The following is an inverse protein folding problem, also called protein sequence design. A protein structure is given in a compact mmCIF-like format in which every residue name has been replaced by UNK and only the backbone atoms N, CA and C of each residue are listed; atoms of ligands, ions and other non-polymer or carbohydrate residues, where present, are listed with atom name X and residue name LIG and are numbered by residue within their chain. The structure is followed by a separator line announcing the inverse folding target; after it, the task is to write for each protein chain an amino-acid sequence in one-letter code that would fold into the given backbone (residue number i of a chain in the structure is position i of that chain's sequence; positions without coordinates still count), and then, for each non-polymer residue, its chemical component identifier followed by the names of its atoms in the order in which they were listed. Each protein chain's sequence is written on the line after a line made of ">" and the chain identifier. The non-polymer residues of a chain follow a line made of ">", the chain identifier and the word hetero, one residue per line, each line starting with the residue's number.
data_IF_704648735637
#
_entry.id   IF_704648735637
#
_cell.length_a   1.000
_cell.length_b   1.000
_cell.length_c   1.000
_cell.angle_alpha   90.00
_cell.angle_beta   90.00
_cell.angle_gamma   90.00
#
_symmetry.space_group_name_H-M   'P 1'
#
loop_
_entity.id
_entity.type
_entity.pdbx_description
1 polymer ?
#
# COMPACT_ATOMS: atom_id res chain seq x y z
N UNK A 1 23.31 -18.47 -5.66
CA UNK A 1 22.54 -18.75 -4.74
C UNK A 1 21.86 -17.25 -4.00
N UNK A 2 22.44 -16.40 -3.77
CA UNK A 2 21.90 -15.07 -3.38
C UNK A 2 20.59 -14.18 -4.34
N UNK A 3 21.52 -14.37 -5.46
CA UNK A 3 20.30 -13.65 -6.38
C UNK A 3 19.04 -14.58 -6.58
N UNK A 4 19.41 -15.62 -6.70
CA UNK A 4 17.40 -16.70 -7.02
C UNK A 4 16.94 -16.01 -5.87
N UNK A 5 17.30 -16.54 -4.67
CA UNK A 5 16.72 -15.96 -3.76
C UNK A 5 16.38 -14.94 -3.48
N UNK A 6 16.60 -13.95 -3.82
CA UNK A 6 16.01 -12.33 -3.79
C UNK A 6 15.22 -12.29 -5.17
N UNK A 7 15.26 -12.66 -5.86
CA UNK A 7 14.39 -13.22 -7.39
C UNK A 7 13.12 -13.10 -6.98
N UNK A 8 13.39 -14.47 -6.44
CA UNK A 8 12.02 -15.30 -5.78
C UNK A 8 11.04 -14.47 -4.85
N UNK A 9 11.59 -13.89 -3.89
CA UNK A 9 11.03 -12.95 -2.62
C UNK A 9 10.20 -11.60 -3.45
N UNK A 10 10.99 -11.07 -4.38
CA UNK A 10 10.16 -10.28 -5.11
C UNK A 10 9.48 -10.64 -6.27
N UNK A 11 9.37 -11.92 -6.77
CA UNK A 11 8.06 -12.47 -7.64
C UNK A 11 7.25 -12.30 -6.42
N UNK A 12 7.44 -13.31 -5.11
CA UNK A 12 6.64 -13.84 -4.10
C UNK A 12 6.03 -12.44 -3.95
N UNK A 13 6.69 -10.87 -3.60
CA UNK A 13 5.86 -10.03 -3.32
C UNK A 13 4.97 -9.06 -4.27
N UNK A 14 4.80 -9.52 -5.13
CA UNK A 14 4.21 -9.08 -6.81
C UNK A 14 2.95 -9.85 -6.60
N UNK A 15 2.94 -11.00 -6.36
CA UNK A 15 2.06 -12.64 -6.63
C UNK A 15 1.42 -11.95 -5.26
N UNK A 16 1.81 -11.76 -4.16
CA UNK A 16 1.15 -11.49 -2.68
C UNK A 16 0.25 -10.28 -2.83
N UNK A 17 0.43 -9.46 -3.68
CA UNK A 17 0.04 -7.86 -3.54
C UNK A 17 -1.08 -7.68 -4.68
N UNK A 18 -1.33 -8.92 -5.80
CA UNK A 18 -2.15 -8.65 -6.92
C UNK A 18 -2.71 -9.88 -6.05
N UNK A 19 -2.63 -10.55 -5.52
CA UNK A 19 -3.52 -11.76 -4.31
C UNK A 19 -4.59 -10.90 -3.41
N UNK A 20 -3.99 -10.09 -2.67
CA UNK A 20 -4.69 -8.45 -1.94
C UNK A 20 -5.77 -7.89 -2.44
N UNK A 21 -5.25 -7.63 -3.91
CA UNK A 21 -6.13 -6.77 -4.63
C UNK A 21 -7.29 -7.67 -5.27
N UNK A 22 -7.16 -8.79 -5.72
CA UNK A 22 -7.76 -9.68 -6.05
C UNK A 22 -9.20 -10.68 -4.41
N UNK A 23 -8.73 -10.48 -3.26
CA UNK A 23 -9.24 -11.09 -2.86
C UNK A 23 -10.28 -11.78 -2.28
N UNK A 24 -11.13 -10.95 -2.56
CA UNK A 24 -12.73 -11.04 -2.95
C UNK A 24 -12.85 -12.08 -4.38
N UNK A 25 -12.29 -11.92 -5.27
CA UNK A 25 -12.77 -13.14 -6.05
C UNK A 25 -12.41 -14.68 -5.83
N UNK A 26 -11.20 -14.53 -5.05
CA UNK A 26 -11.23 -16.09 -4.75
C UNK A 26 -11.54 -16.94 -4.57
N UNK A 27 -12.73 -16.43 -3.37
CA UNK A 27 -13.78 -17.49 -2.88
C UNK A 27 -14.81 -17.72 -4.37
N UNK A 28 -15.44 -16.41 -4.54
CA UNK A 28 -16.20 -16.31 -5.69
C UNK A 28 -15.71 -17.45 -6.90
N UNK A 29 -14.64 -17.14 -7.55
CA UNK A 29 -13.47 -18.06 -8.38
C UNK A 29 -14.02 -19.31 -7.73
N UNK A 30 -13.11 -19.62 -6.45
CA UNK A 30 -13.01 -21.33 -6.62
C UNK A 30 -14.77 -21.69 -6.16
N UNK A 31 -15.72 -21.55 -5.85
CA UNK A 31 -16.81 -22.04 -5.96
C UNK A 31 -17.35 -22.28 -7.84
N UNK A 32 -17.41 -21.68 -8.06
CA UNK A 32 -17.43 -21.52 -9.66
C UNK A 32 -17.00 -22.53 -10.27
N UNK A 33 -15.80 -22.17 -10.31
CA UNK A 33 -15.07 -23.72 -10.86
C UNK A 33 -15.27 -24.80 -10.29
N UNK A 34 -15.66 -24.87 -9.15
CA UNK A 34 -15.65 -26.27 -8.37
C UNK A 34 -17.30 -26.80 -8.43
N UNK A 35 -18.01 -26.20 -9.02
CA UNK A 35 -19.58 -26.17 -9.13
C UNK A 35 -19.45 -27.07 -10.82
N UNK A 36 -18.60 -26.10 -11.61
CA UNK A 36 -18.39 -25.89 -13.22
C UNK A 36 -18.03 -27.33 -13.55
N UNK A 37 -16.93 -27.89 -13.34
CA UNK A 37 -16.28 -28.92 -13.32
C UNK A 37 -16.67 -30.38 -13.45
N UNK A 38 -17.48 -30.60 -12.64
CA UNK A 38 -18.84 -31.63 -12.63
C UNK A 38 -19.87 -31.84 -12.74
N UNK A 39 -19.93 -30.49 -13.50
CA UNK A 39 -21.73 -30.54 -13.71
C UNK A 39 -21.28 -29.74 -15.53
N UNK A 40 -20.48 -29.25 -15.73
CA UNK A 40 -20.42 -29.80 -17.57
C UNK A 40 -19.33 -31.12 -17.68
N UNK A 41 -19.26 -32.26 -16.74
CA UNK A 41 -18.61 -33.34 -17.06
C UNK A 41 -19.56 -34.88 -17.08
N UNK A 42 -20.86 -34.32 -15.99
CA UNK A 42 -21.75 -35.13 -16.15
C UNK A 42 -22.86 -34.77 -17.09
N UNK A 43 -23.27 -33.58 -17.78
CA UNK A 43 -24.16 -32.98 -18.69
C UNK A 43 -23.54 -33.10 -20.05
N UNK A 44 -22.70 -33.87 -20.21
CA UNK A 44 -21.97 -34.10 -21.51
C UNK A 44 -21.38 -35.17 -21.84
N UNK A 45 -21.83 -36.29 -20.62
CA UNK A 45 -21.36 -37.85 -20.62
C UNK A 45 -22.40 -38.78 -19.82
N UNK A 46 -23.46 -38.17 -19.60
CA UNK A 46 -24.75 -39.02 -18.79
C UNK A 46 -25.28 -40.36 -19.57
N UNK A 47 -24.67 -40.48 -21.04
CA UNK A 47 -25.15 -41.88 -21.69
C UNK A 47 -23.60 -42.43 -21.71
N UNK A 48 -22.57 -42.78 -21.96
CA UNK A 48 -21.28 -42.90 -21.26
C UNK A 48 -20.11 -42.55 -20.66
N UNK A 49 -20.21 -42.86 -19.42
CA UNK A 49 -19.02 -42.57 -18.73
C UNK A 49 -17.82 -43.79 -18.69
N UNK A 50 -16.77 -43.03 -19.65
CA UNK A 50 -15.87 -43.28 -19.96
C UNK A 50 -14.66 -42.42 -18.36
N UNK A 51 -13.81 -43.04 -18.07
CA UNK A 51 -12.58 -42.21 -17.62
C UNK A 51 -11.49 -42.10 -18.85
N UNK A 52 -11.94 -40.93 -18.81
CA UNK A 52 -10.98 -40.16 -20.35
C UNK A 52 -10.03 -39.25 -19.39
N UNK A 53 -9.39 -38.92 -20.44
CA UNK A 53 -8.08 -37.76 -19.63
C UNK A 53 -8.95 -36.11 -19.05
N UNK A 54 -10.14 -35.88 -20.19
CA UNK A 54 -10.39 -34.78 -19.70
C UNK A 54 -11.41 -34.80 -18.37
N UNK A 55 -11.82 -36.12 -17.51
CA UNK A 55 -12.14 -36.53 -16.41
C UNK A 55 -11.36 -36.02 -15.50
N UNK A 56 -10.24 -37.24 -15.79
CA UNK A 56 -8.84 -36.84 -14.80
C UNK A 56 -8.89 -35.19 -14.64
N UNK A 57 -8.19 -34.47 -15.54
CA UNK A 57 -8.32 -33.09 -15.46
C UNK A 57 -9.25 -31.98 -15.28
N UNK A 58 -10.61 -32.42 -15.07
CA UNK A 58 -11.50 -31.83 -13.79
C UNK A 58 -11.13 -32.94 -12.38
N UNK A 59 -11.37 -33.50 -12.24
CA UNK A 59 -10.87 -33.78 -10.96
C UNK A 59 -9.30 -33.27 -10.25
N UNK A 60 -8.53 -32.88 -10.89
CA UNK A 60 -7.43 -32.18 -10.45
C UNK A 60 -8.19 -30.93 -10.46
N UNK A 61 -8.69 -30.18 -11.27
CA UNK A 61 -9.48 -28.58 -11.57
C UNK A 61 -10.06 -28.63 -10.07
N UNK A 62 -10.93 -29.66 -9.78
CA UNK A 62 -11.88 -29.57 -8.38
C UNK A 62 -10.93 -29.17 -7.25
N UNK A 63 -9.58 -30.32 -7.41
CA UNK A 63 -9.01 -30.73 -5.74
C UNK A 63 -7.78 -28.98 -6.29
N UNK A 64 -7.85 -28.58 -6.95
CA UNK A 64 -7.32 -27.14 -6.96
C UNK A 64 -8.32 -26.15 -6.28
N UNK A 65 -9.71 -26.21 -6.86
CA UNK A 65 -10.33 -25.67 -6.18
C UNK A 65 -10.73 -25.75 -4.93
N UNK A 66 -10.54 -26.78 -3.93
CA UNK A 66 -11.35 -26.82 -2.79
C UNK A 66 -10.03 -26.77 -2.16
N UNK A 67 -8.68 -27.07 -2.56
CA UNK A 67 -7.63 -26.54 -1.90
C UNK A 67 -7.60 -25.14 -1.60
N UNK A 68 -8.24 -24.32 -2.88
CA UNK A 68 -8.29 -22.63 -2.57
C UNK A 68 -9.04 -22.47 -1.55
N UNK A 69 -10.51 -22.45 -2.05
CA UNK A 69 -11.77 -22.59 -1.14
C UNK A 69 -10.85 -23.03 1.21
N UNK A 70 -10.16 -23.86 1.01
CA UNK A 70 -10.24 -24.27 2.70
C UNK A 70 -8.80 -23.34 3.04
N UNK A 71 -8.76 -22.36 2.18
CA UNK A 71 -7.38 -21.22 3.06
C UNK A 71 -7.81 -20.67 3.88
N UNK A 72 -9.60 -19.97 4.29
CA UNK A 72 -10.08 -19.76 5.28
C UNK A 72 -9.78 -21.01 6.79
N UNK A 73 -9.71 -22.08 6.72
CA UNK A 73 -9.32 -23.05 7.48
C UNK A 73 -7.73 -22.62 7.61
N UNK A 74 -6.70 -22.62 7.03
CA UNK A 74 -5.60 -22.73 6.74
C UNK A 74 -4.81 -21.92 8.43
N UNK A 75 -3.91 -23.18 9.14
CA UNK A 75 -3.28 -22.12 10.31
C UNK A 75 -2.30 -21.10 9.10
N UNK A 76 -1.84 -20.20 10.74
CA UNK A 76 -0.67 -18.79 10.06
C UNK A 76 0.62 -19.17 9.57
N UNK A 77 0.84 -20.73 9.56
CA UNK A 77 1.58 -21.33 8.49
C UNK A 77 2.06 -21.69 7.16
N UNK A 78 0.53 -21.63 6.76
CA UNK A 78 0.13 -21.87 5.20
C UNK A 78 -0.38 -20.21 4.34
N UNK A 79 -0.62 -19.71 5.20
CA UNK A 79 -0.95 -18.34 4.55
C UNK A 79 0.22 -18.25 3.80
N UNK A 80 1.64 -17.91 3.64
CA UNK A 80 2.25 -17.67 2.57
C UNK A 80 2.24 -18.24 1.48
N UNK A 81 1.30 -19.71 1.15
CA UNK A 81 1.42 -20.50 -0.15
C UNK A 81 0.58 -20.24 -0.99
N UNK A 82 -0.55 -19.35 -0.05
CA UNK A 82 -1.57 -18.92 -0.69
C UNK A 82 -1.60 -17.87 -2.14
N UNK A 83 -0.99 -16.79 -2.68
CA UNK A 83 -1.15 -15.98 -3.39
C UNK A 83 -0.15 -17.03 -4.32
N UNK A 84 0.56 -18.20 -4.56
CA UNK A 84 1.30 -19.37 -5.36
C UNK A 84 0.31 -20.12 -5.71
N UNK A 85 -0.73 -20.68 -4.63
CA UNK A 85 -1.50 -21.70 -5.07
C UNK A 85 -2.71 -20.90 -6.36
N UNK A 86 -3.01 -19.28 -5.65
CA UNK A 86 -4.39 -18.82 -6.49
C UNK A 86 -3.46 -18.62 -7.81
N UNK A 87 -2.94 -18.08 -7.99
CA UNK A 87 -2.20 -18.14 -9.76
C UNK A 87 -2.33 -19.33 -10.16
N UNK A 88 -1.68 -20.30 -9.63
CA UNK A 88 -1.50 -21.77 -10.24
C UNK A 88 -2.83 -22.15 -10.63
N UNK A 89 -3.39 -21.93 -9.71
CA UNK A 89 -5.22 -22.79 -10.25
C UNK A 89 -5.73 -21.80 -10.79
N UNK A 90 -5.16 -20.63 -11.12
CA UNK A 90 -5.73 -19.93 -12.33
C UNK A 90 -5.56 -19.83 -13.59
N UNK A 91 -4.08 -20.55 -13.44
CA UNK A 91 -3.57 -20.82 -14.90
C UNK A 91 -3.72 -22.08 -15.54
N UNK A 92 -3.98 -22.98 -14.49
CA UNK A 92 -4.48 -24.48 -14.37
C UNK A 92 -6.01 -24.46 -15.06
N UNK A 93 -6.84 -24.04 -14.55
CA UNK A 93 -8.60 -24.33 -14.41
C UNK A 93 -8.95 -22.83 -15.39
N UNK A 94 -8.45 -22.04 -16.04
CA UNK A 94 -8.84 -21.18 -17.05
C UNK A 94 -7.87 -21.42 -18.42
N UNK A 95 -6.71 -20.83 -18.77
CA UNK A 95 -5.63 -20.84 -19.77
C UNK A 95 -5.22 -22.40 -20.30
N UNK A 96 -4.79 -22.54 -19.45
CA UNK A 96 -4.37 -24.56 -19.60
C UNK A 96 -5.20 -25.45 -19.72
N UNK A 97 -6.47 -25.56 -18.72
CA UNK A 97 -7.14 -26.32 -19.04
C UNK A 97 -8.05 -26.29 -20.66
N UNK A 98 -8.40 -25.64 -21.11
CA UNK A 98 -9.26 -24.82 -21.99
C UNK A 98 -8.31 -24.40 -23.42
N UNK A 99 -7.30 -24.28 -23.56
CA UNK A 99 -6.26 -24.59 -24.36
C UNK A 99 -5.80 -25.82 -25.10
N UNK A 100 -5.78 -26.81 -24.08
CA UNK A 100 -5.15 -28.52 -24.24
C UNK A 100 -6.07 -28.97 -24.76
N UNK A 101 -7.52 -28.81 -23.89
CA UNK A 101 -8.79 -29.44 -24.04
C UNK A 101 -9.59 -28.85 -25.96
N UNK A 102 -8.74 -28.24 -26.15
CA UNK A 102 -9.34 -27.82 -27.46
C UNK A 102 -8.51 -28.23 -28.27
N UNK A 103 -7.08 -28.55 -28.26
CA UNK A 103 -6.94 -29.39 -28.78
C UNK A 103 -6.71 -31.06 -29.11
N UNK A 104 -7.12 -31.02 -28.13
CA UNK A 104 -7.16 -32.73 -27.83
C UNK A 104 -8.52 -33.01 -28.42
N UNK A 105 -9.43 -31.79 -28.81
CA UNK A 105 -10.64 -31.97 -29.21
C UNK A 105 -10.82 -32.01 -30.55
N UNK A 106 -9.56 -31.88 -31.51
CA UNK A 106 -9.33 -31.06 -32.55
C UNK A 106 -10.01 -29.73 -32.71
N UNK A 107 -10.07 -29.13 -32.03
CA UNK A 107 -10.76 -27.25 -32.41
C UNK A 107 -12.14 -27.05 -32.17
N UNK A 108 -13.10 -28.04 -31.50
CA UNK A 108 -13.88 -28.10 -31.63
C UNK A 108 -14.63 -26.70 -30.91
N UNK A 109 -15.58 -26.21 -31.68
CA UNK A 109 -16.63 -25.25 -31.26
C UNK A 109 -16.38 -24.98 -29.84
N UNK A 110 -16.96 -25.95 -29.26
CA UNK A 110 -17.32 -25.28 -27.63
C UNK A 110 -16.10 -25.19 -27.11
N UNK A 111 -15.22 -25.63 -27.23
CA UNK A 111 -13.82 -25.88 -26.74
C UNK A 111 -13.75 -24.39 -26.67
N UNK A 112 -13.34 -24.22 -27.94
CA UNK A 112 -13.11 -22.91 -28.05
C UNK A 112 -13.77 -21.83 -27.82
N UNK A 113 -14.96 -21.98 -27.75
CA UNK A 113 -16.47 -20.62 -27.23
C UNK A 113 -15.89 -20.37 -25.59
N UNK A 114 -15.84 -21.80 -24.91
CA UNK A 114 -15.41 -21.52 -23.18
C UNK A 114 -14.22 -21.51 -23.13
N UNK A 115 -12.90 -21.60 -24.10
CA UNK A 115 -11.53 -20.57 -24.06
C UNK A 115 -11.64 -18.87 -24.05
N UNK A 116 -12.63 -18.46 -24.95
CA UNK A 116 -12.97 -17.09 -25.17
C UNK A 116 -13.59 -16.92 -24.25
N UNK A 117 -14.39 -17.33 -23.55
CA UNK A 117 -15.36 -16.75 -22.04
C UNK A 117 -13.94 -16.82 -20.70
N UNK A 118 -13.11 -18.07 -20.91
CA UNK A 118 -12.28 -17.54 -19.79
C UNK A 118 -11.29 -16.99 -20.30
N UNK A 119 -11.15 -16.54 -21.19
CA UNK A 119 -10.23 -15.07 -20.85
C UNK A 119 -10.78 -14.34 -20.94
N UNK A 120 -11.84 -13.70 -21.12
CA UNK A 120 -12.85 -12.51 -20.53
C UNK A 120 -12.69 -12.72 -18.97
N UNK A 121 -12.82 -14.01 -18.59
CA UNK A 121 -12.84 -14.26 -17.03
C UNK A 121 -11.75 -14.23 -16.48
N UNK A 122 -10.55 -14.42 -16.69
CA UNK A 122 -8.92 -14.24 -16.44
C UNK A 122 -8.81 -12.87 -16.28
N UNK A 123 -9.57 -12.05 -17.43
CA UNK A 123 -8.45 -10.30 -17.53
C UNK A 123 -10.15 -9.83 -16.92
N UNK A 124 -10.95 -10.19 -16.16
CA UNK A 124 -11.61 -9.21 -15.31
C UNK A 124 -11.32 -9.93 -14.06
N UNK A 125 -10.77 -10.88 -13.19
CA UNK A 125 -10.65 -11.44 -12.21
C UNK A 125 -9.09 -10.79 -11.57
N UNK A 126 -8.25 -10.69 -12.46
CA UNK A 126 -6.89 -9.46 -11.71
C UNK A 126 -6.58 -8.90 -13.06
N UNK A 127 -5.36 -8.53 -12.68
CA UNK A 127 -4.46 -7.42 -12.89
C UNK A 127 -4.43 -7.54 -14.23
N UNK A 128 -4.86 -6.53 -15.78
CA UNK A 128 -4.50 -7.11 -16.86
C UNK A 128 -2.97 -7.47 -17.51
N UNK A 129 -1.44 -7.08 -16.67
CA UNK A 129 -0.77 -7.34 -16.86
C UNK A 129 -0.27 -9.13 -16.26
N UNK A 130 -1.14 -9.60 -15.37
CA UNK A 130 -0.43 -10.73 -15.20
C UNK A 130 -1.76 -11.96 -15.73
N UNK A 131 -2.92 -11.22 -16.16
CA UNK A 131 -3.83 -11.60 -16.97
C UNK A 131 -2.82 -12.07 -18.45
N UNK A 132 -2.32 -11.55 -19.00
CA UNK A 132 -1.78 -11.64 -20.22
C UNK A 132 -0.48 -12.63 -20.02
N UNK A 133 0.35 -12.72 -18.98
CA UNK A 133 1.17 -13.40 -18.59
C UNK A 133 0.58 -15.13 -18.63
N UNK A 134 -0.20 -15.27 -17.30
CA UNK A 134 -1.27 -16.32 -17.22
C UNK A 134 -1.63 -17.02 -18.63
N UNK A 135 -2.26 -15.77 -19.47
CA UNK A 135 -2.67 -16.74 -21.15
C UNK A 135 -1.76 -17.16 -21.69
N UNK A 136 -0.58 -16.26 -21.86
CA UNK A 136 0.56 -16.95 -22.63
C UNK A 136 1.36 -18.29 -21.98
N UNK A 137 1.40 -17.92 -20.42
CA UNK A 137 1.94 -19.43 -19.91
C UNK A 137 1.48 -20.46 -20.02
N UNK A 138 -0.28 -20.42 -19.94
CA UNK A 138 -0.97 -21.75 -19.80
C UNK A 138 -1.80 -22.26 -21.20
N UNK A 139 -1.28 -21.32 -21.96
CA UNK A 139 -1.62 -21.68 -23.69
C UNK A 139 -0.22 -22.10 -24.09
N UNK A 140 0.51 -21.99 -23.39
CA UNK A 140 1.95 -22.41 -23.84
C UNK A 140 2.28 -23.92 -23.14
N UNK A 141 1.71 -24.15 -22.36
CA UNK A 141 1.91 -25.20 -21.38
C UNK A 141 0.93 -26.40 -21.82
N UNK A 142 -0.43 -26.07 -22.54
CA UNK A 142 -1.36 -26.59 -23.07
C UNK A 142 -0.42 -27.26 -24.52
N UNK A 143 0.05 -26.41 -25.12
CA UNK A 143 0.33 -26.89 -26.65
C UNK A 143 1.71 -27.48 -26.35
N UNK A 144 2.90 -27.74 -25.18
CA UNK A 144 3.18 -28.11 -25.00
C UNK A 144 3.04 -29.68 -24.57
N UNK A 145 1.94 -30.06 -23.85
CA UNK A 145 1.74 -31.23 -23.29
C UNK A 145 1.01 -31.82 -24.25
N UNK A 146 0.13 -31.31 -25.30
CA UNK A 146 -0.46 -31.76 -26.41
C UNK A 146 0.55 -32.08 -27.62
N UNK A 147 1.47 -31.99 -28.18
CA UNK A 147 3.01 -32.40 -28.57
C UNK A 147 3.50 -33.79 -28.06
N UNK A 148 3.70 -33.34 -26.84
CA UNK A 148 4.04 -35.01 -26.15
C UNK A 148 3.32 -35.79 -25.59
N UNK A 149 1.99 -36.18 -25.84
CA UNK A 149 1.17 -36.69 -25.70
C UNK A 149 0.71 -37.35 -26.94
N UNK A 150 0.41 -36.75 -28.25
CA UNK A 150 0.26 -36.95 -29.58
C UNK A 150 1.09 -37.53 -30.52
N UNK A 151 1.94 -38.32 -31.41
CA UNK A 151 2.40 -38.57 -32.21
C UNK A 151 2.08 -38.86 -33.37
N UNK A 152 1.03 -38.20 -33.60
CA UNK A 152 0.42 -37.94 -34.95
C UNK A 152 -0.37 -36.89 -35.09
N UNK A 153 0.18 -35.27 -35.45
CA UNK A 153 -0.32 -34.45 -36.08
C UNK A 153 -1.63 -34.82 -37.08
N UNK A 154 -2.64 -34.83 -36.59
CA UNK A 154 -3.66 -35.29 -37.99
C UNK A 154 -4.23 -33.73 -37.66
N UNK A 155 -4.06 -33.10 -38.96
CA UNK A 155 -4.67 -32.06 -39.50
C UNK A 155 -6.29 -32.55 -39.79
N UNK A 156 -7.07 -31.36 -39.53
CA UNK A 156 -8.87 -31.57 -39.11
C UNK A 156 -8.45 -31.98 -40.64
N UNK A 157 -9.84 -32.55 -41.18
CA UNK A 157 -10.60 -32.88 -41.83
C UNK A 157 -10.84 -31.88 -42.74
N UNK A 158 -10.28 -31.44 -43.73
CA UNK A 158 -10.84 -30.57 -45.05
C UNK A 158 -12.59 -30.52 -44.93
N UNK A 159 -13.24 -30.23 -44.63
CA UNK A 159 -14.74 -30.14 -44.45
C UNK A 159 -15.41 -29.55 -43.23
N UNK A 160 -15.43 -28.43 -44.01
CA UNK A 160 -16.55 -27.16 -42.41
C UNK A 160 -15.64 -26.81 -41.33
N UNK A 161 -15.43 -25.49 -40.62
CA UNK A 161 -15.42 -23.91 -41.23
C UNK A 161 -14.83 -23.23 -40.31
N UNK A 162 -13.62 -23.43 -39.91
CA UNK A 162 -12.76 -22.75 -39.00
C UNK A 162 -11.37 -23.17 -39.78
N UNK A 163 -10.77 -21.89 -39.97
CA UNK A 163 -9.21 -21.80 -40.53
C UNK A 163 -8.75 -21.25 -39.40
N UNK A 164 -7.68 -21.98 -38.90
CA UNK A 164 -6.53 -21.27 -38.28
C UNK A 164 -5.83 -20.13 -38.25
N UNK A 165 -6.49 -19.42 -38.95
CA UNK A 165 -6.63 -17.91 -39.12
C UNK A 165 -7.67 -17.60 -38.55
N UNK A 166 -8.91 -17.71 -38.55
CA UNK A 166 -9.93 -17.54 -38.02
C UNK A 166 -9.86 -17.02 -36.51
N UNK A 167 -9.39 -18.71 -36.11
CA UNK A 167 -9.60 -19.04 -34.23
C UNK A 167 -7.90 -18.06 -33.97
N UNK A 168 -6.75 -17.33 -34.64
CA UNK A 168 -6.12 -17.01 -33.89
C UNK A 168 -6.15 -14.97 -34.06
N UNK A 169 -7.45 -14.76 -35.29
CA UNK A 169 -7.70 -13.51 -35.24
C UNK A 169 -8.89 -13.33 -34.20
N UNK A 170 -9.61 -14.30 -33.99
CA UNK A 170 -10.89 -14.19 -32.49
C UNK A 170 -10.23 -14.12 -31.40
N UNK A 171 -9.41 -14.82 -31.04
CA UNK A 171 -8.64 -14.93 -29.85
C UNK A 171 -7.48 -14.00 -29.59
N UNK A 172 -6.82 -13.65 -30.83
CA UNK A 172 -6.87 -11.77 -31.08
C UNK A 172 -7.02 -10.64 -30.59
N UNK A 173 -8.43 -10.74 -31.23
CA UNK A 173 -9.05 -9.45 -31.29
C UNK A 173 -9.68 -9.43 -29.81
N UNK A 174 -10.32 -10.77 -29.01
CA UNK A 174 -10.78 -11.11 -28.15
C UNK A 174 -9.29 -10.86 -26.62
N UNK A 175 -8.11 -10.89 -26.93
CA UNK A 175 -6.96 -10.55 -25.76
C UNK A 175 -6.96 -8.99 -26.07
N UNK A 176 -7.21 -8.52 -27.38
CA UNK A 176 -6.81 -6.85 -27.48
C UNK A 176 -8.24 -6.33 -26.83
N UNK A 177 -9.42 -6.64 -27.31
CA UNK A 177 -10.02 -5.87 -26.68
C UNK A 177 -10.57 -5.83 -25.42
N UNK A 178 -10.08 -7.49 -24.67
CA UNK A 178 -10.65 -7.75 -23.40
C UNK A 178 -9.64 -6.78 -22.63
N UNK A 179 -7.85 -6.68 -23.14
CA UNK A 179 -7.43 -5.99 -22.41
C UNK A 179 -7.24 -4.32 -22.27
N UNK A 180 -7.95 -3.95 -23.05
CA UNK A 180 -7.93 -2.87 -23.91
C UNK A 180 -9.17 -2.34 -22.08
N UNK A 181 -10.28 -3.03 -22.35
CA UNK A 181 -11.31 -2.44 -21.61
C UNK A 181 -10.77 -2.37 -19.90
N UNK A 182 -10.08 -4.30 -19.72
CA UNK A 182 -9.72 -4.37 -18.38
C UNK A 182 -8.46 -3.41 -18.02
N UNK A 183 -7.99 -2.55 -19.02
CA UNK A 183 -6.75 -1.78 -17.94
C UNK A 183 -7.29 -0.44 -18.22
N UNK A 184 -8.93 0.27 -19.34
CA UNK A 184 -9.46 1.36 -18.46
C UNK A 184 -9.90 1.05 -17.15
N UNK A 185 -10.86 0.16 -17.37
CA UNK A 185 -11.14 -0.34 -16.14
C UNK A 185 -10.37 0.35 -14.77
N UNK A 186 -9.25 -0.33 -15.02
CA UNK A 186 -8.20 -0.07 -13.80
C UNK A 186 -8.08 1.40 -13.93
N UNK A 187 -7.53 2.25 -14.54
CA UNK A 187 -6.73 3.31 -14.57
C UNK A 187 -8.42 3.77 -13.78
N UNK A 188 -9.60 3.56 -14.40
CA UNK A 188 -10.84 4.37 -13.83
C UNK A 188 -10.91 4.18 -12.55
N UNK A 189 -10.59 3.16 -12.03
CA UNK A 189 -10.44 2.84 -10.77
C UNK A 189 -9.42 3.52 -9.80
N UNK A 190 -8.13 3.76 -10.48
CA UNK A 190 -7.39 4.54 -9.93
C UNK A 190 -7.57 5.91 -9.73
N UNK A 191 -7.80 6.25 -10.75
CA UNK A 191 -8.11 7.77 -10.86
C UNK A 191 -9.28 8.21 -9.91
N UNK A 192 -10.56 7.50 -9.78
CA UNK A 192 -11.29 7.46 -8.91
C UNK A 192 -10.72 7.61 -7.44
N UNK A 193 -9.68 6.70 -7.39
CA UNK A 193 -9.05 6.74 -5.53
C UNK A 193 -8.12 7.63 -5.91
N UNK A 194 -7.57 8.36 -6.48
CA UNK A 194 -6.54 9.73 -6.62
C UNK A 194 -7.73 10.95 -6.35
N UNK A 195 -8.61 11.01 -6.82
CA UNK A 195 -9.73 12.23 -7.22
C UNK A 195 -10.43 12.61 -5.34
N UNK A 196 -10.75 11.17 -5.15
CA UNK A 196 -10.96 10.74 -3.63
C UNK A 196 -9.93 11.54 -2.73
N UNK A 197 -9.06 11.23 -2.75
CA UNK A 197 -7.75 11.63 -2.23
C UNK A 197 -7.62 13.34 -1.89
N UNK A 198 -7.39 13.78 -3.23
CA UNK A 198 -7.41 15.09 -3.44
C UNK A 198 -8.43 15.53 -3.16
N UNK A 199 -9.92 15.80 -3.28
CA UNK A 199 -11.21 16.08 -2.59
C UNK A 199 -11.35 15.81 -1.23
N UNK A 200 -10.68 15.09 -0.49
CA UNK A 200 -10.36 14.79 0.55
C UNK A 200 -9.39 15.24 1.69
N UNK A 201 -8.15 15.89 0.93
CA UNK A 201 -7.23 16.59 1.09
C UNK A 201 -7.72 18.06 1.32
N UNK A 202 -8.37 18.19 -0.03
CA UNK A 202 -8.44 19.77 0.49
C UNK A 202 -9.76 20.13 1.44
N UNK A 203 -10.56 19.30 1.50
CA UNK A 203 -11.87 19.11 2.24
C UNK A 203 -11.12 19.95 3.60
N UNK A 204 -10.10 18.53 3.87
CA UNK A 204 -9.44 18.67 5.38
C UNK A 204 -8.68 19.77 5.89
N UNK A 205 -7.86 20.34 4.86
CA UNK A 205 -7.37 21.45 4.75
C UNK A 205 -8.38 22.45 4.91
N UNK A 206 -9.81 22.51 4.43
CA UNK A 206 -10.08 23.80 4.54
C UNK A 206 -11.47 23.60 5.76
N UNK A 207 -11.36 22.73 6.12
CA UNK A 207 -12.27 22.66 7.50
C UNK A 207 -11.21 22.69 9.14
N UNK A 208 -10.04 22.59 8.92
CA UNK A 208 -9.09 23.23 9.74
C UNK A 208 -8.94 24.82 10.20
N UNK A 209 -9.12 25.79 9.42
CA UNK A 209 -9.20 26.70 9.06
C UNK A 209 -10.54 27.16 10.28
N UNK A 210 -12.01 27.03 9.90
CA UNK A 210 -13.11 27.14 10.91
C UNK A 210 -12.86 26.84 12.07
N UNK A 211 -12.58 25.23 12.59
CA UNK A 211 -12.24 25.07 13.70
C UNK A 211 -11.07 25.77 14.21
N UNK A 212 -10.44 26.14 13.77
CA UNK A 212 -9.00 26.90 14.75
C UNK A 212 -10.20 28.25 14.87
N UNK A 213 -10.82 28.98 14.18
CA UNK A 213 -11.54 29.81 14.76
C UNK A 213 -12.81 30.00 15.72
N UNK A 214 -13.60 28.69 15.39
CA UNK A 214 -14.48 28.32 16.82
C UNK A 214 -13.96 28.19 17.94
N UNK A 215 -12.06 27.13 18.18
CA UNK A 215 -11.51 27.25 19.28
C UNK A 215 -11.14 28.58 19.21
N UNK A 216 -10.62 29.68 19.04
CA UNK A 216 -10.19 31.07 19.08
C UNK A 216 -11.37 31.84 20.07
N UNK A 217 -13.01 31.33 19.14
CA UNK A 217 -13.48 32.26 20.21
C UNK A 217 -14.06 31.73 21.13
N UNK A 218 -14.35 30.08 21.25
CA UNK A 218 -14.62 29.77 22.67
C UNK A 218 -13.38 30.27 23.72
N UNK A 219 -12.05 29.89 23.26
CA UNK A 219 -11.12 30.85 24.42
C UNK A 219 -11.36 32.48 24.68
N UNK A 220 -11.84 32.98 23.75
CA UNK A 220 -12.48 34.28 23.89
C UNK A 220 -13.61 34.37 25.32
N UNK A 221 -14.61 33.50 24.61
CA UNK A 221 -15.58 34.03 25.61
C UNK A 221 -15.28 33.08 27.07
N UNK A 222 -14.66 31.67 27.24
CA UNK A 222 -14.06 31.83 28.45
C UNK A 222 -13.37 32.73 29.60
N UNK A 223 -13.02 33.66 28.33
CA UNK A 223 -12.26 34.54 29.10
C UNK A 223 -12.58 35.91 29.55
N UNK A 224 -13.54 36.08 28.84
CA UNK A 224 -15.42 36.58 29.33
C UNK A 224 -15.77 36.44 30.36
N UNK A 225 -15.71 35.34 30.31
CA UNK A 225 -16.78 34.38 31.69
C UNK A 225 -16.09 35.31 33.26
N UNK A 226 -14.85 34.32 33.31
CA UNK A 226 -13.93 34.73 34.52
C UNK A 226 -14.27 36.11 34.87
N UNK A 227 -14.77 37.04 34.46
CA UNK A 227 -15.26 38.73 34.44
C UNK A 227 -16.27 38.69 34.93
N UNK A 228 -17.79 37.76 35.23
CA UNK A 228 -18.85 37.56 35.18
C UNK A 228 -19.19 37.24 37.09
N UNK A 229 -20.08 37.94 37.67
CA UNK A 229 -20.45 38.00 39.26
C UNK A 229 -21.20 36.71 39.61
N UNK A 230 -22.08 36.56 37.90
CA UNK A 230 -23.08 35.41 39.07
C UNK A 230 -22.27 33.62 38.51
N UNK A 231 -22.23 33.41 39.87
CA UNK A 231 -21.85 31.88 39.70
C UNK A 231 -22.00 31.17 38.76
N UNK A 232 -23.67 30.86 39.18
CA UNK A 232 -24.92 30.25 38.29
C UNK A 232 -24.30 29.79 36.84
N UNK A 233 -24.52 31.25 36.22
CA UNK A 233 -24.60 31.53 34.95
C UNK A 233 -23.44 31.37 34.45
N UNK A 234 -22.55 31.15 34.86
CA UNK A 234 -21.32 31.19 35.04
C UNK A 234 -20.34 29.97 34.58
N UNK A 235 -21.36 29.13 35.55
CA UNK A 235 -20.68 27.34 35.91
C UNK A 235 -21.66 26.64 34.38
N UNK A 236 -22.85 27.35 33.92
CA UNK A 236 -23.59 26.40 32.73
C UNK A 236 -22.74 26.62 31.57
N UNK A 237 -22.00 28.35 31.68
CA UNK A 237 -21.46 28.29 30.15
C UNK A 237 -20.15 27.97 30.46
N UNK A 238 -19.64 27.90 31.36
CA UNK A 238 -18.36 27.21 31.02
C UNK A 238 -18.39 25.37 30.92
N UNK A 239 -19.69 25.06 31.14
CA UNK A 239 -20.15 23.66 30.72
C UNK A 239 -19.96 23.45 28.67
N UNK A 240 -20.45 24.54 28.71
CA UNK A 240 -20.88 24.55 26.96
C UNK A 240 -19.97 24.85 26.44
N UNK A 241 -19.21 25.71 26.38
CA UNK A 241 -17.86 26.05 25.78
C UNK A 241 -16.95 25.09 26.02
N UNK A 242 -16.71 24.30 27.22
CA UNK A 242 -15.67 23.02 27.55
C UNK A 242 -16.25 21.99 26.38
N UNK A 243 -18.08 21.72 26.21
CA UNK A 243 -18.34 20.98 25.21
C UNK A 243 -17.77 20.98 23.88
N UNK A 244 -17.95 22.51 23.61
CA UNK A 244 -17.80 22.84 22.28
C UNK A 244 -16.25 22.89 21.52
N UNK A 245 -15.62 22.75 22.84
CA UNK A 245 -13.86 22.66 22.77
C UNK A 245 -13.70 21.21 22.57
N UNK A 246 -13.91 20.06 23.19
CA UNK A 246 -13.83 18.99 23.12
C UNK A 246 -14.65 18.36 21.65
N UNK A 247 -15.42 18.94 21.03
CA UNK A 247 -16.32 18.42 20.05
C UNK A 247 -15.08 19.18 18.84
N UNK A 248 -14.97 20.63 19.03
CA UNK A 248 -13.21 20.68 18.27
C UNK A 248 -12.57 19.72 18.31
N UNK A 249 -12.11 19.73 18.67
CA UNK A 249 -10.75 18.81 19.46
C UNK A 249 -11.13 17.55 18.75
N UNK A 250 -12.21 16.63 19.05
CA UNK A 250 -12.63 15.24 18.71
C UNK A 250 -12.75 15.67 16.61
N UNK A 251 -13.48 16.62 16.39
CA UNK A 251 -13.24 16.63 14.55
C UNK A 251 -12.17 17.12 13.91
N UNK A 252 -11.25 17.38 14.78
CA UNK A 252 -9.56 17.61 14.75
C UNK A 252 -9.11 16.53 14.54
N UNK A 253 -9.30 15.43 15.18
CA UNK A 253 -8.82 13.63 15.06
C UNK A 253 -9.27 13.26 14.09
N UNK A 254 -10.59 13.50 13.67
CA UNK A 254 -11.29 12.50 12.63
C UNK A 254 -10.76 13.06 11.44
N UNK A 255 -10.80 14.28 11.32
CA UNK A 255 -9.98 14.76 10.18
C UNK A 255 -8.68 14.31 10.01
N UNK A 256 -8.12 14.25 10.97
CA UNK A 256 -6.84 13.94 11.00
C UNK A 256 -6.75 12.48 10.62
N UNK A 257 -7.54 11.57 11.07
CA UNK A 257 -7.49 10.18 11.33
C UNK A 257 -8.00 9.77 9.69
N UNK A 258 -9.04 10.63 9.00
CA UNK A 258 -9.07 9.77 7.91
C UNK A 258 -8.15 10.52 6.71
N UNK A 259 -7.43 11.62 6.79
CA UNK A 259 -6.31 12.08 6.05
C UNK A 259 -5.20 11.30 6.19
N UNK A 260 -4.98 10.87 7.52
CA UNK A 260 -3.89 9.76 6.95
C UNK A 260 -4.17 8.62 6.39
N UNK A 261 -5.95 7.98 6.01
CA UNK A 261 -5.81 6.91 5.68
C UNK A 261 -6.28 7.34 4.00
N UNK A 262 -6.11 8.20 3.69
CA UNK A 262 -6.19 8.86 2.32
C UNK A 262 -4.87 9.12 1.77
N UNK A 263 -4.09 9.53 2.53
CA UNK A 263 -2.36 9.60 2.27
C UNK A 263 -1.88 8.64 2.04
N UNK A 264 -2.31 7.73 2.61
CA UNK A 264 -1.28 6.38 3.02
C UNK A 264 -1.05 5.14 1.59
N UNK A 265 -1.06 5.83 0.53
CA UNK A 265 -0.82 5.65 -1.07
C UNK A 265 0.02 6.33 -1.62
N UNK A 266 1.16 5.89 -1.93
CA UNK A 266 2.36 6.51 -2.53
C UNK A 266 2.49 7.86 -2.48
N UNK A 267 3.85 8.38 -1.90
CA UNK A 267 4.24 9.99 -1.90
C UNK A 267 5.09 9.53 -3.65
N UNK A 268 4.03 10.96 -4.05
CA UNK A 268 4.98 11.76 -4.91
C UNK A 268 6.42 12.21 -4.57
N UNK A 269 7.55 11.42 -5.48
CA UNK A 269 8.48 11.98 -5.22
C UNK A 269 9.28 12.96 -6.56
N UNK A 270 8.16 13.02 -7.48
CA UNK A 270 8.52 13.82 -9.11
C UNK A 270 8.83 15.61 -8.35
N UNK A 271 8.39 16.18 -7.14
CA UNK A 271 9.06 17.65 -6.94
C UNK A 271 10.16 17.20 -6.32
N UNK A 272 10.76 16.51 -5.65
CA UNK A 272 12.09 16.25 -5.02
C UNK A 272 13.71 16.56 -5.60
N UNK A 273 14.32 17.62 -5.32
CA UNK A 273 15.54 18.37 -5.97
C UNK A 273 16.19 18.32 -4.96
N UNK A 274 17.59 18.34 -5.59
CA UNK A 274 18.71 18.39 -4.42
C UNK A 274 19.18 19.78 -3.74
N UNK A 275 19.40 19.79 -2.52
CA UNK A 275 19.26 20.96 -1.78
C UNK A 275 20.49 20.75 -0.60
N UNK A 276 21.14 21.92 -0.26
CA UNK A 276 22.01 21.52 0.81
C UNK A 276 21.25 22.10 2.08
N UNK A 277 21.87 20.59 2.83
CA UNK A 277 20.99 20.52 4.36
C UNK A 277 20.94 21.49 4.88
N UNK A 278 22.25 21.94 5.10
CA UNK A 278 22.10 23.54 6.29
C UNK A 278 21.11 24.85 5.66
N UNK A 279 21.22 25.13 4.41
CA UNK A 279 20.09 25.60 4.38
C UNK A 279 18.49 25.87 4.41
N UNK A 280 18.27 24.45 4.14
CA UNK A 280 16.67 24.05 4.49
C UNK A 280 17.04 24.19 6.00
N UNK A 281 17.55 24.04 7.00
CA UNK A 281 17.64 23.65 8.27
C UNK A 281 16.99 25.06 8.49
N UNK A 282 18.42 25.98 8.48
CA UNK A 282 18.87 27.18 8.63
C UNK A 282 17.45 27.92 8.72
N UNK A 283 16.20 27.80 7.24
CA UNK A 283 15.49 28.38 6.94
C UNK A 283 14.44 27.99 7.68
N UNK A 284 14.39 26.72 8.28
CA UNK A 284 13.20 25.90 9.01
C UNK A 284 13.62 26.71 10.50
N UNK A 285 14.51 26.77 11.05
CA UNK A 285 14.89 26.87 12.12
C UNK A 285 14.59 28.34 12.26
N UNK A 286 14.34 29.09 11.16
CA UNK A 286 13.97 30.87 10.99
C UNK A 286 12.49 31.11 10.99
N UNK A 287 12.02 30.06 10.13
CA UNK A 287 10.17 30.42 10.39
C UNK A 287 9.73 29.25 11.08
N UNK A 288 9.78 28.80 12.18
CA UNK A 288 9.75 27.98 13.00
C UNK A 288 9.32 28.75 14.40
N UNK A 289 7.50 29.19 14.72
CA UNK A 289 7.47 30.31 15.69
C UNK A 289 7.34 29.86 16.94
N UNK A 290 8.90 29.72 17.37
CA UNK A 290 9.55 29.20 18.85
C UNK A 290 9.20 30.39 19.86
N UNK A 291 8.77 30.05 20.89
CA UNK A 291 8.46 30.85 22.22
C UNK A 291 10.19 31.29 22.21
N UNK A 292 10.38 32.44 23.14
CA UNK A 292 11.58 33.29 23.44
C UNK A 292 12.43 32.27 24.08
N UNK A 293 11.48 31.90 25.15
CA UNK A 293 12.02 30.79 25.73
C UNK A 293 12.71 29.63 25.33
N UNK A 294 11.97 29.19 24.07
CA UNK A 294 12.32 27.94 23.28
C UNK A 294 13.63 27.91 22.66
N UNK A 295 13.64 29.23 21.95
CA UNK A 295 14.61 29.69 20.73
C UNK A 295 16.26 29.57 21.79
N UNK A 296 16.26 30.22 22.77
CA UNK A 296 17.34 30.01 23.29
C UNK A 296 17.73 28.53 23.80
N UNK A 297 17.37 27.80 23.97
CA UNK A 297 17.35 25.86 24.09
C UNK A 297 18.11 25.25 22.59
N UNK A 298 17.50 26.06 21.57
CA UNK A 298 17.91 25.58 20.47
C UNK A 298 19.60 25.61 20.09
N UNK A 299 20.07 24.49 20.16
CA UNK A 299 21.67 24.70 19.13
C UNK A 299 22.17 24.21 18.13
N UNK A 300 22.37 24.98 16.74
CA UNK A 300 22.55 24.28 15.74
C UNK A 300 23.93 25.33 15.22
N UNK A 301 24.74 23.43 15.31
CA UNK A 301 26.34 24.22 14.91
C UNK A 301 26.53 23.23 14.03
N UNK A 302 26.18 23.31 12.26
CA UNK A 302 26.66 23.19 11.30
C UNK A 302 28.33 23.12 10.93
N UNK A 303 28.85 21.77 10.92
CA UNK A 303 29.98 21.53 10.67
C UNK A 303 30.34 20.79 9.00
N UNK A 304 29.56 19.72 9.07
CA UNK A 304 29.64 19.11 7.80
C UNK A 304 28.16 19.01 7.08
N UNK A 305 28.14 20.32 6.01
CA UNK A 305 27.03 20.59 5.27
C UNK A 305 26.95 19.63 4.03
N UNK A 306 25.74 19.20 3.77
CA UNK A 306 26.15 18.07 2.25
C UNK A 306 24.64 18.11 1.65
N UNK A 307 24.75 17.79 0.33
CA UNK A 307 23.33 17.33 -0.53
C UNK A 307 22.37 16.34 -0.05
N UNK A 308 21.20 16.69 -0.25
CA UNK A 308 20.26 15.72 -0.05
C UNK A 308 19.06 15.99 -1.13
N UNK A 309 18.21 14.82 -1.59
CA UNK A 309 17.35 15.01 -2.04
C UNK A 309 15.80 14.88 -1.75
N UNK A 310 15.37 16.08 -1.96
CA UNK A 310 13.79 16.33 -0.57
C UNK A 310 13.26 17.54 -1.45
N UNK A 311 11.57 17.43 -1.24
CA UNK A 311 11.04 18.24 -1.46
C UNK A 311 11.48 19.34 0.01
N UNK A 312 11.76 20.72 -0.29
CA UNK A 312 11.20 21.69 0.34
C UNK A 312 10.32 21.78 1.55
N UNK A 313 8.93 21.59 1.39
CA UNK A 313 7.90 21.73 1.98
C UNK A 313 7.85 20.34 2.67
N UNK A 314 8.25 19.23 2.04
CA UNK A 314 8.23 17.91 2.84
C UNK A 314 9.11 18.23 4.05
N UNK A 315 10.43 18.06 3.60
CA UNK A 315 11.22 18.44 4.61
C UNK A 315 11.04 19.16 5.71
N UNK A 316 10.81 20.55 6.07
CA UNK A 316 10.29 21.41 6.35
C UNK A 316 8.90 20.94 7.57
N UNK A 317 8.28 20.45 6.76
CA UNK A 317 7.09 19.50 7.52
C UNK A 317 7.95 18.15 8.50
N UNK A 318 8.61 17.54 8.28
CA UNK A 318 8.95 16.60 9.00
C UNK A 318 10.01 16.95 9.76
N UNK A 319 10.69 18.39 9.67
CA UNK A 319 11.41 19.09 10.83
C UNK A 319 10.67 19.30 11.84
N UNK A 320 9.58 20.28 11.62
CA UNK A 320 8.80 21.00 12.00
C UNK A 320 7.90 19.35 13.06
N UNK A 321 7.37 18.80 12.56
CA UNK A 321 7.10 17.74 13.29
C UNK A 321 8.25 17.09 14.50
N UNK A 322 9.50 17.18 14.36
CA UNK A 322 10.27 16.43 15.16
C UNK A 322 10.96 17.47 16.59
N UNK A 323 10.78 18.93 15.77
CA UNK A 323 10.98 19.90 16.47
C UNK A 323 9.72 19.73 17.85
N UNK A 324 8.59 19.78 17.53
CA UNK A 324 7.32 19.95 17.76
C UNK A 324 7.40 18.98 19.02
N UNK A 325 7.63 17.73 18.75
CA UNK A 325 8.07 16.62 19.58
C UNK A 325 8.80 16.67 20.75
N UNK A 326 9.94 17.26 20.31
CA UNK A 326 11.17 17.64 20.94
C UNK A 326 10.63 18.44 22.65
N UNK A 327 10.14 19.98 21.67
CA UNK A 327 9.48 20.83 22.77
C UNK A 327 9.12 20.49 23.55
N UNK A 328 7.49 19.92 23.45
CA UNK A 328 6.58 19.14 24.00
C UNK A 328 7.23 18.56 25.06
N UNK A 329 7.85 17.51 25.28
CA UNK A 329 8.88 16.81 25.49
C UNK A 329 9.91 17.22 26.63
N UNK A 330 10.47 18.54 26.36
CA UNK A 330 11.29 19.72 27.07
C UNK A 330 10.41 20.34 28.07
N UNK A 331 8.88 20.76 27.66
CA UNK A 331 7.88 21.52 28.66
C UNK A 331 8.21 20.80 30.21
N UNK A 332 7.39 19.15 29.77
CA UNK A 332 7.68 18.27 30.56
C UNK A 332 7.69 18.24 31.83
N UNK A 333 9.52 17.93 31.48
CA UNK A 333 10.45 17.64 32.58
C UNK A 333 11.21 19.47 32.67
N UNK A 334 11.32 20.02 32.23
CA UNK A 334 11.43 21.70 32.04
C UNK A 334 13.11 21.27 32.54
N UNK A 335 13.99 20.73 31.81
CA UNK A 335 15.31 20.54 31.10
C UNK A 335 15.46 19.76 30.14
N UNK A 336 16.78 20.05 30.01
CA UNK A 336 17.78 19.99 28.19
C UNK A 336 17.10 21.11 26.96
N UNK A 337 18.10 20.82 26.12
CA UNK A 337 18.53 21.45 24.69
C UNK A 337 18.36 20.91 24.00
N UNK A 338 18.21 21.43 22.52
CA UNK A 338 18.01 20.83 21.31
C UNK A 338 18.67 21.03 20.71
N UNK A 339 20.00 19.85 19.92
CA UNK A 339 20.74 20.31 19.62
C UNK A 339 21.03 19.26 17.97
N UNK A 340 21.22 19.80 16.93
CA UNK A 340 21.54 19.89 15.36
C UNK A 340 22.45 19.60 14.94
N UNK A 341 22.86 18.10 14.96
CA UNK A 341 24.39 18.11 14.32
C UNK A 341 24.34 17.79 13.16
N UNK A 342 24.80 18.00 12.02
CA UNK A 342 25.39 17.29 10.39
C UNK A 342 26.75 16.62 10.55
N UNK A 343 26.48 15.30 10.31
CA UNK A 343 27.98 14.30 9.83
C UNK A 343 27.69 13.68 8.29
N UNK A 344 29.07 14.12 7.65
CA UNK A 344 28.99 13.25 6.62
C UNK A 344 30.18 12.19 6.96
N UNK A 345 29.99 10.93 6.05
CA UNK A 345 30.26 9.76 6.27
C UNK A 345 31.68 9.62 5.50
N UNK A 346 32.36 8.93 6.41
CA UNK A 346 33.69 8.83 5.48
C UNK A 346 33.75 7.73 4.53
N UNK A 347 34.45 7.17 3.62
CA UNK A 347 34.05 6.67 1.48
C UNK A 347 33.44 4.98 2.30
N UNK A 348 33.49 4.64 3.37
CA UNK A 348 32.93 2.95 3.21
C UNK A 348 31.45 3.00 3.81
N UNK A 349 30.74 4.50 3.86
CA UNK A 349 29.06 4.60 4.46
C UNK A 349 28.65 5.34 3.31
N UNK A 350 27.66 4.98 2.44
CA UNK A 350 26.98 5.40 1.68
C UNK A 350 25.37 6.50 1.83
N UNK A 351 25.81 6.89 2.98
CA UNK A 351 24.96 7.68 3.88
C UNK A 351 25.37 9.02 4.31
N UNK A 352 24.50 9.88 4.31
CA UNK A 352 24.84 11.52 5.25
C UNK A 352 23.85 11.30 6.27
N UNK A 353 24.44 11.52 7.88
CA UNK A 353 23.44 11.94 9.00
C UNK A 353 22.74 13.60 9.04
N UNK A 354 21.57 13.51 10.01
CA UNK A 354 21.36 14.74 10.20
C UNK A 354 20.69 14.41 11.41
N UNK A 355 21.65 14.89 12.77
CA UNK A 355 21.75 14.10 14.57
C UNK A 355 20.68 15.04 14.94
N UNK A 356 19.34 15.20 15.28
CA UNK A 356 19.00 15.93 16.19
C UNK A 356 18.79 14.85 17.83
N UNK A 357 18.81 15.78 18.21
CA UNK A 357 19.27 15.29 20.02
C UNK A 357 18.95 16.20 20.92
N UNK A 358 18.03 15.91 22.10
CA UNK A 358 17.00 16.03 22.86
C UNK A 358 17.79 15.55 24.11
N UNK A 359 18.86 16.53 25.16
CA UNK A 359 19.27 16.27 26.43
C UNK A 359 18.94 16.03 27.19
N UNK A 360 17.82 16.14 27.43
CA UNK A 360 17.07 15.51 28.53
C UNK A 360 17.19 14.40 29.27
N UNK A 361 17.76 13.51 29.86
CA UNK A 361 18.17 12.18 30.22
C UNK A 361 17.46 11.39 31.20
N UNK A 362 15.79 12.24 31.20
CA UNK A 362 14.92 11.65 32.26
C UNK A 362 13.79 11.09 31.32
N UNK A 363 14.17 11.18 29.70
CA UNK A 363 12.84 10.73 28.80
C UNK A 363 13.03 9.33 29.07
N UNK A 364 12.03 8.32 29.80
CA UNK A 364 11.62 6.68 29.60
C UNK A 364 10.73 6.93 28.86
N UNK A 365 10.70 6.82 27.44
CA UNK A 365 9.10 6.80 26.33
C UNK A 365 9.31 4.91 26.57
N UNK A 366 7.78 4.97 26.68
CA UNK A 366 7.10 3.65 26.82
C UNK A 366 6.54 3.33 25.73
N UNK A 367 6.93 1.92 24.87
CA UNK A 367 6.50 1.71 23.88
C UNK A 367 6.88 2.66 22.35
N UNK A 368 8.19 2.71 22.10
CA UNK A 368 9.06 3.04 21.36
C UNK A 368 9.04 2.39 20.11
N UNK A 369 8.75 1.40 19.73
CA UNK A 369 8.71 0.52 18.20
C UNK A 369 7.42 0.86 17.62
N UNK A 370 6.51 1.04 18.15
CA UNK A 370 5.08 1.68 18.26
C UNK A 370 4.58 3.00 17.57
N UNK A 371 5.60 3.91 17.60
CA UNK A 371 5.27 5.33 17.55
C UNK A 371 5.37 5.69 15.67
N UNK A 372 5.93 3.90 15.06
CA UNK A 372 6.72 4.67 13.76
C UNK A 372 6.01 3.10 12.77
N UNK A 373 4.69 2.22 13.77
CA UNK A 373 4.05 1.56 13.40
C UNK A 373 2.63 1.73 13.01
N UNK A 374 2.11 1.55 11.86
CA UNK A 374 1.16 2.53 11.03
C UNK A 374 -0.30 2.19 11.23
N UNK A 375 -0.40 0.69 12.48
CA UNK A 375 -1.26 0.23 13.05
C UNK A 375 -1.53 1.04 14.46
N UNK A 376 -0.52 1.35 15.40
CA UNK A 376 -0.76 1.98 16.43
C UNK A 376 -1.26 3.47 16.71
N UNK A 377 -0.75 4.17 15.59
CA UNK A 377 -1.30 5.70 15.47
C UNK A 377 -3.12 5.84 15.71
N UNK A 378 -3.76 4.67 15.81
CA UNK A 378 -5.11 4.48 16.07
C UNK A 378 -5.29 5.29 17.58
N UNK A 379 -4.44 5.26 18.82
CA UNK A 379 -4.69 5.84 19.75
C UNK A 379 -4.38 6.87 19.91
N UNK A 380 -3.15 7.14 19.17
CA UNK A 380 -1.62 8.37 19.26
C UNK A 380 -1.78 9.76 19.22
N UNK A 381 -1.01 10.12 20.03
CA UNK A 381 -1.39 12.03 19.76
C UNK A 381 -0.50 12.28 18.32
N UNK A 382 -1.31 13.58 18.06
CA UNK A 382 -0.92 14.41 16.91
C UNK A 382 0.98 13.80 16.48
N UNK A 383 1.90 13.87 17.32
CA UNK A 383 3.37 13.77 16.99
C UNK A 383 3.55 12.85 16.93
N UNK A 384 2.35 11.24 16.86
CA UNK A 384 2.96 9.91 16.23
C UNK A 384 2.53 10.07 15.01
N UNK A 385 1.98 10.97 14.77
CA UNK A 385 1.45 10.76 13.07
C UNK A 385 2.32 11.66 12.02
N UNK A 386 2.92 12.34 12.70
CA UNK A 386 3.98 13.42 12.14
C UNK A 386 5.32 12.55 11.69
N UNK A 387 5.67 12.36 13.03
CA UNK A 387 6.78 11.01 12.74
C UNK A 387 7.06 9.64 12.25
N UNK A 388 5.05 9.27 11.86
CA UNK A 388 5.33 8.01 11.09
C UNK A 388 5.05 8.15 9.47
N UNK A 389 4.64 9.55 8.98
CA UNK A 389 4.62 9.70 8.18
C UNK A 389 5.77 10.77 7.60
N UNK A 390 7.14 11.06 8.32
CA UNK A 390 8.59 11.52 8.31
C UNK A 390 9.09 10.06 7.80
N UNK A 391 8.98 9.27 8.46
CA UNK A 391 9.87 7.59 8.18
C UNK A 391 8.97 7.44 6.68
N UNK A 392 8.03 7.78 6.23
CA UNK A 392 7.28 7.08 5.00
C UNK A 392 8.12 8.14 3.82
N UNK A 393 8.19 9.39 4.30
CA UNK A 393 8.83 9.86 3.47
C UNK A 393 10.35 10.07 3.17
N UNK A 394 11.23 9.92 4.25
CA UNK A 394 12.54 9.81 4.41
C UNK A 394 12.84 8.13 3.72
N UNK A 395 11.93 7.16 3.70
CA UNK A 395 12.09 6.35 3.12
C UNK A 395 11.74 6.26 1.37
N UNK A 396 11.17 7.08 0.86
CA UNK A 396 10.70 7.96 -0.41
C UNK A 396 11.95 8.66 -0.87
N UNK A 397 13.11 8.68 -0.30
CA UNK A 397 14.11 9.55 -0.05
C UNK A 397 14.83 8.69 -0.62
N UNK A 398 15.01 7.45 -0.54
CA UNK A 398 15.77 6.41 -0.42
C UNK A 398 16.73 6.26 1.22
N UNK A 399 16.38 7.24 2.07
CA UNK A 399 17.08 7.13 3.50
C UNK A 399 15.90 6.17 4.90
N UNK A 400 16.52 7.03 5.63
CA UNK A 400 15.90 6.40 7.06
C UNK A 400 15.62 7.27 8.21
N UNK A 401 14.93 7.24 8.82
CA UNK A 401 14.60 7.78 9.90
C UNK A 401 14.64 6.65 11.39
N UNK A 402 15.70 6.87 12.26
CA UNK A 402 15.75 6.09 13.61
C UNK A 402 15.90 6.89 14.90
N UNK A 403 15.15 6.41 15.82
CA UNK A 403 15.85 7.01 16.94
C UNK A 403 16.28 6.34 18.01
N UNK A 404 17.11 6.85 19.26
CA UNK A 404 17.74 5.91 20.10
C UNK A 404 17.50 7.32 21.63
N UNK A 405 16.85 6.55 22.55
CA UNK A 405 16.72 7.00 23.72
C UNK A 405 17.63 6.35 24.80
N UNK A 406 18.56 6.69 25.30
CA UNK A 406 19.34 6.59 26.62
C UNK A 406 19.35 7.21 27.70
N UNK A 407 18.65 6.55 28.43
CA UNK A 407 18.56 7.71 29.95
C UNK A 407 20.42 8.14 30.24
N UNK A 408 21.10 7.94 29.91
CA UNK A 408 22.44 8.66 29.51
C UNK A 408 22.62 9.73 28.79
N UNK A 409 22.18 9.91 27.91
CA UNK A 409 22.06 11.10 26.80
C UNK A 409 21.07 11.27 26.31
N UNK A 410 19.92 11.51 26.85
CA UNK A 410 18.76 11.44 26.11
C UNK A 410 18.07 11.21 24.90
N UNK A 411 17.04 11.64 24.20
CA UNK A 411 16.71 11.06 23.01
C UNK A 411 17.57 11.54 21.78
N UNK A 412 17.31 10.78 20.90
CA UNK A 412 18.84 10.85 19.39
C UNK A 412 17.11 11.01 18.60
N UNK A 413 16.96 11.45 17.75
CA UNK A 413 16.45 11.32 16.25
C UNK A 413 18.15 11.62 15.12
N UNK A 414 18.04 10.02 14.34
CA UNK A 414 18.79 10.11 13.31
C UNK A 414 18.37 10.04 12.03
N UNK A 415 18.46 10.63 11.24
CA UNK A 415 17.96 10.89 9.46
C UNK A 415 19.08 11.10 9.09
N UNK A 416 18.65 9.91 8.08
CA UNK A 416 19.65 9.07 7.14
C UNK A 416 19.16 9.39 6.24
N UNK A 417 20.38 10.19 5.01
CA UNK A 417 20.13 9.94 3.66
C UNK A 417 21.25 9.88 2.57
N UNK A 418 20.53 9.42 1.74
CA UNK A 418 21.89 8.31 0.34
C UNK A 418 22.58 9.86 0.39
N UNK A 419 24.05 9.12 0.06
CA UNK A 419 25.05 10.30 -0.65
C UNK A 419 24.45 10.81 -2.04
N UNK A 420 24.61 12.24 -1.96
CA UNK A 420 24.13 12.44 -3.56
C UNK A 420 25.65 12.87 -3.79
N UNK A 421 26.24 12.18 -4.88
CA UNK A 421 27.43 12.52 -5.67
C UNK A 421 27.27 13.76 -6.74
#
# INVERSE_FOLDING_TARGET
>A
MKFVRHVSWLFYQHLNKGTQESSHHIILFALLMMVNFPLFGILWKIDHFQLNEEFILRLIGVFMCVLLLSHRFWQSRFQPCLPVLWYLTLLYCLPFFFSYLALLNHGSVIWLMNGVSATFFLLLVINVKDALILLGLGMGLGWLLFISSTTEIVLPPRGHELSFMSIFATFGATVIIGALFARDRERMHAHRLSDMRVVAGGLAYDLKAPLASIHLQTTMQKNMLKKMENVQLQADFAESLQKIDQDIQASHQLIKSRLHIIKANQIDTSHFAIHPIQLLLTNILKSYPFKAEEKERIKFKPSDDFLIWFEDIAFKNLVWHIIAFNLLQLKTHNRGLLEFNLVKSAHNDNFNYLYILNTNKNMVIKNMDKYFDAKFSEDADMTSLGLTNGKRLMKAAGGDILWVSEVSTGLQFRLKFPKVD
#
